data_IF_655613631389
#
_entry.id   IF_655613631389
#
_cell.length_a   1.000
_cell.length_b   1.000
_cell.length_c   1.000
_cell.angle_alpha   90.00
_cell.angle_beta   90.00
_cell.angle_gamma   90.00
#
_symmetry.space_group_name_H-M   'P 1'
#
loop_
_entity.id
_entity.type
_entity.pdbx_description
1 polymer ?
#
# COMPACT_ATOMS: atom_id res chain seq x y z
N UNK A 1 3.46 -15.55 -11.07
CA UNK A 1 3.00 -15.94 -12.70
C UNK A 1 4.03 -16.77 -13.10
N UNK A 2 4.23 -18.10 -12.73
CA UNK A 2 4.98 -19.06 -13.05
C UNK A 2 4.77 -19.52 -14.56
N UNK A 3 3.60 -19.51 -15.37
CA UNK A 3 3.30 -19.58 -16.62
C UNK A 3 4.26 -18.82 -17.81
N UNK A 4 4.81 -18.30 -18.06
CA UNK A 4 5.89 -17.41 -18.31
C UNK A 4 7.30 -18.16 -18.25
N UNK A 5 7.94 -18.72 -17.04
CA UNK A 5 9.11 -18.66 -16.55
C UNK A 5 9.53 -20.24 -17.14
N UNK A 6 10.66 -20.21 -17.97
CA UNK A 6 11.01 -21.43 -18.81
C UNK A 6 12.65 -21.37 -18.52
N UNK A 7 12.78 -22.53 -18.66
CA UNK A 7 14.61 -22.33 -18.85
C UNK A 7 14.81 -22.35 -20.00
N UNK A 8 16.08 -22.15 -20.44
CA UNK A 8 16.35 -21.82 -21.66
C UNK A 8 16.96 -23.03 -22.30
N UNK A 9 16.80 -24.40 -21.82
CA UNK A 9 17.80 -25.44 -21.98
C UNK A 9 16.38 -26.56 -21.99
N UNK A 10 15.41 -25.85 -21.80
CA UNK A 10 14.21 -26.50 -21.79
C UNK A 10 13.64 -27.63 -20.64
N UNK A 11 14.49 -27.53 -19.60
CA UNK A 11 14.98 -28.07 -18.48
C UNK A 11 13.71 -28.09 -17.30
N UNK A 12 12.66 -28.90 -16.90
CA UNK A 12 12.02 -28.55 -15.98
C UNK A 12 12.08 -27.97 -14.43
N UNK A 13 11.49 -26.98 -14.47
CA UNK A 13 11.87 -26.05 -13.26
C UNK A 13 10.64 -26.25 -12.01
N UNK A 14 11.57 -26.31 -10.76
CA UNK A 14 11.27 -26.69 -9.44
C UNK A 14 11.36 -25.56 -8.72
N UNK A 15 10.40 -25.17 -7.76
CA UNK A 15 10.44 -23.83 -6.95
C UNK A 15 11.09 -23.32 -5.61
N UNK A 16 11.45 -23.00 -5.24
CA UNK A 16 12.57 -22.93 -3.86
C UNK A 16 11.41 -21.83 -3.59
N UNK A 17 10.92 -21.40 -2.34
CA UNK A 17 10.46 -20.17 -1.15
C UNK A 17 11.01 -20.30 -0.14
N UNK A 18 11.57 -19.10 0.50
CA UNK A 18 12.57 -18.65 1.87
C UNK A 18 12.55 -17.54 2.25
N UNK A 19 12.15 -17.89 3.35
CA UNK A 19 11.54 -16.25 4.29
C UNK A 19 13.09 -15.69 3.91
N UNK A 20 13.90 -14.97 3.57
CA UNK A 20 14.72 -13.83 3.71
C UNK A 20 15.07 -13.01 4.80
N UNK A 21 14.19 -12.47 5.16
CA UNK A 21 14.11 -11.05 6.55
C UNK A 21 12.87 -11.50 6.99
N UNK A 22 12.81 -11.27 8.15
CA UNK A 22 11.50 -11.65 9.07
C UNK A 22 11.62 -13.16 10.23
N UNK A 23 10.89 -13.07 10.80
CA UNK A 23 10.61 -14.20 11.18
C UNK A 23 10.13 -15.21 10.93
N UNK A 24 10.61 -16.84 10.70
CA UNK A 24 10.16 -17.48 9.83
C UNK A 24 9.17 -18.24 10.47
N UNK A 25 9.29 -18.06 11.65
CA UNK A 25 8.29 -19.13 12.47
C UNK A 25 6.59 -18.15 12.79
N UNK A 26 6.67 -16.89 11.97
CA UNK A 26 5.33 -16.35 11.80
C UNK A 26 5.29 -16.23 10.25
N UNK A 27 5.69 -16.98 9.48
CA UNK A 27 5.34 -17.60 7.97
C UNK A 27 5.22 -19.00 7.91
N UNK A 28 3.69 -19.11 7.13
CA UNK A 28 3.07 -20.30 6.80
C UNK A 28 3.11 -20.09 5.32
N UNK A 29 3.41 -20.69 4.48
CA UNK A 29 3.44 -21.12 3.09
C UNK A 29 4.10 -22.83 2.83
N UNK A 30 2.73 -22.86 2.35
CA UNK A 30 2.01 -24.32 2.01
C UNK A 30 1.75 -24.32 0.46
N UNK A 31 3.05 -25.03 -0.08
CA UNK A 31 2.51 -25.55 -1.36
C UNK A 31 1.31 -26.06 -1.94
N UNK A 32 1.04 -25.47 -3.13
CA UNK A 32 -0.54 -26.14 -3.71
C UNK A 32 -0.23 -27.56 -5.00
N UNK A 33 1.17 -27.39 -5.35
CA UNK A 33 1.41 -28.21 -6.47
C UNK A 33 2.36 -29.12 -6.21
N UNK A 34 3.16 -30.06 -6.53
CA UNK A 34 4.08 -30.80 -6.58
C UNK A 34 5.68 -29.83 -6.73
N UNK A 35 5.57 -29.23 -7.73
CA UNK A 35 6.80 -28.45 -8.18
C UNK A 35 6.47 -27.51 -7.16
N UNK A 36 6.17 -27.18 -6.58
CA UNK A 36 5.71 -25.56 -5.48
C UNK A 36 5.80 -24.47 -6.64
N UNK A 37 4.99 -24.36 -7.65
CA UNK A 37 4.91 -23.78 -8.48
C UNK A 37 3.68 -22.28 -8.03
N UNK A 38 2.62 -22.63 -7.35
CA UNK A 38 2.12 -22.34 -6.86
C UNK A 38 1.74 -22.22 -4.79
N UNK A 39 2.20 -20.99 -4.19
CA UNK A 39 1.83 -21.67 -2.52
C UNK A 39 1.14 -20.49 -1.88
N UNK A 40 0.27 -21.03 -1.28
CA UNK A 40 -0.22 -20.35 -0.21
C UNK A 40 0.72 -19.92 0.60
N UNK A 41 0.39 -18.57 1.17
CA UNK A 41 1.37 -17.80 1.99
C UNK A 41 0.59 -16.98 3.14
N UNK A 42 0.54 -17.18 4.33
CA UNK A 42 0.26 -16.63 5.59
C UNK A 42 1.13 -16.10 6.33
N UNK A 43 1.04 -14.42 6.35
CA UNK A 43 1.79 -13.71 6.97
C UNK A 43 1.16 -13.36 8.49
N UNK A 44 1.90 -13.79 9.67
CA UNK A 44 1.53 -13.13 10.46
C UNK A 44 2.25 -11.89 10.74
N UNK A 45 0.83 -11.00 12.06
CA UNK A 45 1.66 -9.72 12.23
C UNK A 45 3.01 -9.70 12.71
N UNK A 46 4.19 -9.01 12.48
CA UNK A 46 5.59 -8.77 12.81
C UNK A 46 5.98 -7.42 13.68
N UNK A 47 6.27 -7.57 14.28
CA UNK A 47 6.82 -6.29 15.26
C UNK A 47 8.10 -6.30 14.92
N UNK A 48 8.46 -4.70 14.72
CA UNK A 48 9.18 -4.04 14.59
C UNK A 48 10.82 -5.11 15.63
N UNK A 49 11.55 -5.22 14.59
CA UNK A 49 12.70 -6.07 14.94
C UNK A 49 14.35 -5.62 14.57
N UNK A 50 15.49 -5.45 15.10
CA UNK A 50 16.62 -5.56 14.45
C UNK A 50 16.71 -6.45 13.39
N UNK A 51 16.82 -5.40 11.81
CA UNK A 51 17.12 -5.78 10.74
C UNK A 51 18.50 -7.30 10.70
N UNK A 52 19.24 -7.36 11.42
CA UNK A 52 20.27 -8.29 11.75
C UNK A 52 21.01 -8.26 13.37
N UNK A 53 21.50 -8.79 14.03
CA UNK A 53 22.61 -9.02 15.26
C UNK A 53 23.33 -7.75 15.21
N UNK A 54 23.07 -6.61 16.14
CA UNK A 54 23.86 -5.36 16.63
C UNK A 54 23.44 -4.40 15.57
N UNK A 55 22.57 -4.56 15.11
CA UNK A 55 21.91 -3.19 13.76
C UNK A 55 20.56 -2.78 14.85
N UNK A 56 21.38 -0.97 14.52
CA UNK A 56 20.00 0.15 15.29
C UNK A 56 19.04 0.50 14.79
N UNK A 57 18.90 -0.37 12.80
CA UNK A 57 17.61 -0.32 12.40
C UNK A 57 17.01 -1.53 12.70
N UNK A 58 15.47 -0.77 12.94
CA UNK A 58 14.35 -2.32 12.73
C UNK A 58 13.45 -2.07 12.21
N UNK A 59 12.48 -3.49 11.52
CA UNK A 59 12.17 -2.79 10.29
C UNK A 59 10.74 -4.21 10.82
N UNK A 60 9.69 -3.96 10.59
CA UNK A 60 8.21 -4.99 10.62
C UNK A 60 8.43 -5.81 9.23
N UNK A 61 9.24 -5.68 8.69
CA UNK A 61 9.31 -6.24 6.58
C UNK A 61 10.09 -7.67 6.55
N UNK A 62 8.91 -8.36 6.30
CA UNK A 62 8.81 -9.66 5.81
C UNK A 62 9.41 -9.80 4.28
N UNK A 63 10.74 -10.78 3.82
CA UNK A 63 10.88 -10.53 2.27
C UNK A 63 10.74 -12.54 2.35
N UNK A 64 10.74 -12.50 1.57
CA UNK A 64 9.95 -14.03 0.85
C UNK A 64 10.98 -13.94 -0.63
N UNK A 65 12.13 -14.67 -0.71
CA UNK A 65 12.62 -14.98 -2.08
C UNK A 65 12.04 -16.20 -2.88
N UNK A 66 11.44 -16.32 -4.42
CA UNK A 66 11.25 -17.41 -4.60
C UNK A 66 12.02 -17.19 -5.72
N UNK A 67 12.64 -19.06 -5.67
CA UNK A 67 13.84 -19.58 -6.81
C UNK A 67 13.08 -20.26 -7.45
N UNK A 68 13.51 -20.21 -8.90
CA UNK A 68 13.45 -21.35 -9.85
C UNK A 68 14.40 -22.32 -9.86
N UNK A 69 14.52 -23.81 -10.19
CA UNK A 69 15.43 -24.31 -10.31
C UNK A 69 15.41 -25.25 -11.23
N UNK A 70 16.35 -25.37 -11.86
CA UNK A 70 16.00 -26.22 -12.91
C UNK A 70 17.43 -27.96 -12.94
N UNK A 71 17.23 -28.30 -11.61
CA UNK A 71 17.73 -29.45 -11.20
C UNK A 71 19.53 -29.00 -11.20
N UNK A 72 19.80 -28.30 -11.91
CA UNK A 72 21.51 -27.95 -11.59
C UNK A 72 21.84 -26.51 -10.70
N UNK A 73 21.18 -25.30 -11.50
CA UNK A 73 21.16 -24.28 -10.95
C UNK A 73 19.67 -23.00 -10.36
N UNK A 74 20.08 -22.61 -9.29
CA UNK A 74 19.00 -21.67 -9.29
C UNK A 74 18.91 -20.20 -9.81
N UNK A 75 17.82 -20.01 -10.00
CA UNK A 75 17.77 -18.58 -10.64
C UNK A 75 18.08 -17.39 -10.03
N UNK A 76 18.54 -16.06 -9.75
CA UNK A 76 17.88 -14.80 -8.89
C UNK A 76 16.59 -15.09 -8.18
N UNK A 77 16.61 -14.36 -7.18
CA UNK A 77 15.14 -14.36 -6.58
C UNK A 77 14.36 -13.22 -7.08
N UNK A 78 13.52 -13.68 -7.32
CA UNK A 78 11.97 -12.91 -7.22
C UNK A 78 11.56 -12.43 -5.64
N UNK A 79 11.50 -11.30 -5.12
CA UNK A 79 10.97 -10.81 -4.08
C UNK A 79 9.57 -10.72 -3.50
N UNK A 80 8.57 -11.13 -2.64
CA UNK A 80 7.80 -10.76 -2.36
C UNK A 80 7.69 -10.24 -0.48
N UNK A 81 7.06 -8.64 -1.01
CA UNK A 81 7.69 -8.33 0.32
C UNK A 81 6.03 -7.97 1.53
N UNK A 82 6.18 -8.10 2.69
CA UNK A 82 5.30 -7.64 3.54
C UNK A 82 5.83 -6.45 4.98
N UNK A 83 4.63 -5.90 5.09
CA UNK A 83 5.30 -4.89 5.70
C UNK A 83 3.77 -4.31 7.16
N UNK A 84 4.21 -3.89 8.05
CA UNK A 84 3.20 -3.27 8.81
C UNK A 84 3.77 -1.94 9.07
N UNK A 85 2.79 -0.83 8.58
CA UNK A 85 3.17 0.64 8.92
C UNK A 85 3.13 0.60 10.17
N UNK A 86 4.18 1.33 11.36
CA UNK A 86 3.71 1.76 12.40
C UNK A 86 3.18 3.10 12.92
N UNK A 87 3.09 4.15 11.71
CA UNK A 87 2.87 5.21 12.44
C UNK A 87 1.61 5.57 11.37
N UNK A 88 0.52 4.74 11.23
CA UNK A 88 -0.88 4.57 10.95
C UNK A 88 -1.87 4.13 11.75
N UNK A 89 -2.77 4.46 12.51
CA UNK A 89 -4.31 4.11 13.06
C UNK A 89 -5.07 4.17 12.51
N UNK A 90 -5.82 2.83 12.12
CA UNK A 90 -7.13 2.72 11.24
C UNK A 90 -8.27 2.16 12.31
N UNK A 91 -9.64 3.00 11.74
CA UNK A 91 -10.80 2.88 12.31
C UNK A 91 -11.50 2.16 11.33
N UNK A 92 -12.08 0.91 12.27
CA UNK A 92 -12.85 -0.03 11.41
C UNK A 92 -14.88 -0.09 11.80
N UNK A 93 -15.31 0.15 10.94
CA UNK A 93 -16.94 -0.30 11.41
C UNK A 93 -16.89 -1.75 11.78
N UNK A 94 -18.12 -2.36 12.26
CA UNK A 94 -18.45 -3.65 13.02
C UNK A 94 -18.05 -4.52 11.79
N UNK A 95 -18.99 -3.60 10.62
CA UNK A 95 -18.92 -4.79 9.11
C UNK A 95 -17.48 -5.35 8.46
N UNK A 96 -16.22 -4.77 9.23
CA UNK A 96 -14.84 -4.71 8.88
C UNK A 96 -14.35 -3.45 7.40
N UNK A 97 -15.44 -2.81 7.37
CA UNK A 97 -15.33 -1.00 6.68
C UNK A 97 -13.90 -0.41 7.06
N UNK A 98 -13.17 0.18 6.53
CA UNK A 98 -12.61 1.31 6.74
C UNK A 98 -12.88 2.54 7.07
N UNK A 99 -13.11 3.32 8.21
CA UNK A 99 -13.71 4.08 8.55
C UNK A 99 -12.27 5.85 8.12
N UNK A 100 -11.65 5.55 9.25
CA UNK A 100 -10.50 6.33 9.27
C UNK A 100 -9.25 6.28 9.27
N UNK A 101 -7.40 6.57 8.50
CA UNK A 101 -6.51 6.34 8.54
C UNK A 101 -5.79 7.32 9.57
N UNK A 102 -5.87 7.68 10.32
CA UNK A 102 -4.57 8.74 10.96
C UNK A 102 -3.14 7.83 11.08
N UNK A 103 -2.44 9.05 10.27
CA UNK A 103 -1.07 9.03 9.82
C UNK A 103 -0.40 9.58 10.88
N UNK A 104 0.59 9.43 11.53
CA UNK A 104 1.34 10.51 12.22
C UNK A 104 3.02 10.05 11.66
N UNK A 105 3.47 11.59 11.74
CA UNK A 105 4.50 11.43 11.35
C UNK A 105 5.81 11.41 12.69
N UNK A 106 6.82 9.90 12.75
CA UNK A 106 7.04 9.34 13.58
C UNK A 106 7.86 10.36 14.65
N UNK A 107 7.94 11.02 15.84
CA UNK A 107 8.34 11.67 16.66
C UNK A 107 9.78 11.51 17.29
N UNK A 108 10.12 10.72 17.12
CA UNK A 108 10.56 9.50 18.29
C UNK A 108 12.20 9.32 17.45
N UNK A 109 12.35 10.30 16.23
CA UNK A 109 14.16 9.20 15.68
C UNK A 109 14.20 7.80 15.88
N UNK A 110 12.94 7.27 16.00
CA UNK A 110 13.22 5.87 16.23
C UNK A 110 14.19 4.84 14.63
N UNK A 111 15.20 4.41 15.19
CA UNK A 111 16.02 3.47 14.63
C UNK A 111 15.32 2.88 13.19
N UNK A 112 15.26 3.74 12.40
CA UNK A 112 14.28 3.52 10.70
C UNK A 112 14.62 2.28 10.09
N UNK A 113 14.36 1.15 9.66
CA UNK A 113 14.87 0.71 9.02
C UNK A 113 14.82 0.73 7.41
N UNK A 114 13.70 1.03 6.92
CA UNK A 114 13.60 1.60 5.54
C UNK A 114 12.38 3.12 5.40
N UNK A 115 12.62 4.01 5.19
CA UNK A 115 12.19 5.15 5.14
C UNK A 115 11.65 5.52 3.63
N UNK A 116 11.95 4.16 2.72
CA UNK A 116 11.24 4.54 1.51
C UNK A 116 9.83 3.62 1.59
N UNK A 117 9.62 2.65 2.85
CA UNK A 117 8.34 2.04 3.05
C UNK A 117 7.43 3.24 3.69
N UNK A 118 8.31 3.50 4.84
CA UNK A 118 7.22 4.61 6.02
C UNK A 118 7.75 5.87 5.92
N UNK A 119 7.79 6.58 4.91
CA UNK A 119 7.27 7.91 5.09
C UNK A 119 6.34 8.74 5.63
N UNK A 120 6.96 10.04 6.74
CA UNK A 120 6.27 10.39 7.77
C UNK A 120 5.08 11.01 7.14
N UNK A 121 3.78 11.25 7.24
CA UNK A 121 2.83 11.58 7.18
C UNK A 121 1.95 12.13 7.98
N UNK A 122 1.54 13.31 7.96
CA UNK A 122 0.54 14.11 9.14
C UNK A 122 -0.79 14.60 8.69
N UNK A 123 -1.48 14.12 8.58
CA UNK A 123 -3.29 13.95 8.38
C UNK A 123 -3.86 13.00 8.56
N UNK A 124 -5.00 12.70 8.50
CA UNK A 124 -6.41 11.42 8.87
C UNK A 124 -7.31 11.58 7.53
N UNK A 125 -7.24 10.80 7.17
CA UNK A 125 -8.11 10.43 6.05
C UNK A 125 -9.52 9.62 6.49
N UNK A 126 -10.44 10.22 6.25
CA UNK A 126 -11.96 9.53 7.02
C UNK A 126 -12.69 9.34 5.32
N UNK A 127 -12.82 8.35 5.31
CA UNK A 127 -13.52 7.87 4.60
C UNK A 127 -15.15 7.70 3.97
N UNK A 128 -15.65 7.73 3.37
CA UNK A 128 -17.28 7.84 2.95
C UNK A 128 -17.79 7.01 1.93
N UNK A 129 -19.36 7.01 2.68
CA UNK A 129 -19.86 5.40 2.21
C UNK A 129 -21.06 5.79 1.77
N UNK A 130 -21.70 5.02 0.75
CA UNK A 130 -22.93 5.12 0.47
C UNK A 130 -23.75 4.35 0.91
N UNK A 131 -25.24 4.60 0.80
CA UNK A 131 -26.42 3.35 1.59
C UNK A 131 -26.28 1.97 1.34
N UNK A 132 -25.66 1.75 0.28
CA UNK A 132 -24.68 0.09 -0.07
C UNK A 132 -23.86 -0.30 0.01
N UNK A 133 -22.92 0.64 0.90
CA UNK A 133 -21.67 0.35 1.47
C UNK A 133 -20.23 0.80 0.17
N UNK A 134 -20.61 1.05 -1.00
CA UNK A 134 -19.59 1.81 -2.13
C UNK A 134 -18.68 2.96 -1.14
N UNK A 135 -17.55 2.83 -1.69
CA UNK A 135 -16.80 3.83 -0.93
C UNK A 135 -17.32 5.35 -2.19
N UNK A 136 -17.57 6.51 -2.02
CA UNK A 136 -17.81 7.11 -2.53
C UNK A 136 -16.48 8.59 -2.50
N UNK A 137 -16.05 8.37 -1.61
CA UNK A 137 -14.74 9.63 -1.43
C UNK A 137 -14.14 9.42 -0.25
N UNK A 138 -13.17 10.63 -0.11
CA UNK A 138 -12.51 10.58 1.47
C UNK A 138 -12.16 11.81 1.83
N UNK A 139 -12.35 12.62 2.99
CA UNK A 139 -11.88 13.46 3.51
C UNK A 139 -10.17 13.53 4.20
N UNK A 140 -9.59 14.05 3.46
CA UNK A 140 -8.41 14.42 3.77
C UNK A 140 -8.06 15.69 5.20
N UNK A 141 -7.71 15.11 6.34
CA UNK A 141 -7.67 16.43 7.65
C UNK A 141 -6.23 16.81 7.59
N UNK A 142 -5.19 17.86 7.48
CA UNK A 142 -4.25 18.52 7.95
C UNK A 142 -4.61 19.89 8.75
N UNK A 143 -4.25 19.78 10.33
CA UNK A 143 -4.85 20.88 10.91
C UNK A 143 -6.16 20.95 10.77
N UNK A 144 -6.20 22.34 10.47
CA UNK A 144 -7.28 22.98 10.03
C UNK A 144 -7.90 22.81 8.62
N UNK A 145 -7.15 22.34 8.37
CA UNK A 145 -7.45 22.16 6.34
C UNK A 145 -8.29 20.94 6.03
N UNK A 146 -9.20 20.93 5.24
CA UNK A 146 -9.75 19.54 4.88
C UNK A 146 -9.21 19.47 3.44
N UNK A 147 -9.43 18.52 2.44
CA UNK A 147 -8.98 18.23 1.05
C UNK A 147 -10.23 17.47 1.27
N UNK A 148 -11.42 16.97 -0.12
CA UNK A 148 -11.80 16.02 -0.27
C UNK A 148 -11.34 15.44 -2.04
N UNK A 149 -11.57 14.45 -1.30
CA UNK A 149 -11.10 12.91 -2.44
C UNK A 149 -12.31 12.42 -3.02
N UNK A 150 -12.54 12.00 -4.23
CA UNK A 150 -13.15 11.52 -4.97
C UNK A 150 -13.10 9.77 -4.62
N UNK A 151 -13.73 8.86 -4.95
CA UNK A 151 -13.57 7.55 -5.04
C UNK A 151 -12.25 7.20 -5.70
N UNK A 152 -11.93 7.94 -6.89
CA UNK A 152 -10.57 7.19 -7.99
C UNK A 152 -9.71 8.37 -7.38
N UNK A 153 -9.44 8.54 -6.60
CA UNK A 153 -8.78 9.03 -5.92
C UNK A 153 -8.12 10.59 -5.75
N UNK A 154 -8.59 11.22 -6.70
CA UNK A 154 -8.62 12.53 -7.17
C UNK A 154 -9.17 13.81 -6.33
N UNK A 155 -7.95 14.48 -6.12
CA UNK A 155 -8.50 15.94 -5.57
C UNK A 155 -9.85 16.86 -5.74
N UNK A 156 -10.79 17.13 -5.04
CA UNK A 156 -12.29 17.63 -5.56
C UNK A 156 -11.80 19.47 -5.60
N UNK A 157 -12.27 19.72 -6.60
CA UNK A 157 -11.78 20.89 -6.99
C UNK A 157 -13.29 22.48 -7.04
N UNK A 158 -14.51 21.14 -7.24
CA UNK A 158 -15.57 21.86 -7.66
C UNK A 158 -16.75 20.98 -7.61
N UNK A 159 -17.85 21.38 -6.37
CA UNK A 159 -18.87 20.56 -5.98
C UNK A 159 -19.94 20.83 -6.64
N UNK A 160 -21.29 19.93 -7.10
CA UNK A 160 -22.87 20.30 -7.40
C UNK A 160 -23.30 20.85 -5.84
N UNK A 161 -24.38 21.37 -6.05
CA UNK A 161 -25.58 21.85 -5.09
C UNK A 161 -25.74 20.47 -4.06
N UNK A 162 -25.16 19.25 -4.42
CA UNK A 162 -25.41 18.36 -3.47
C UNK A 162 -24.03 17.99 -2.80
N UNK A 163 -23.00 18.79 -3.07
CA UNK A 163 -21.84 18.11 -2.56
C UNK A 163 -20.94 17.06 -3.42
N UNK A 164 -21.43 16.87 -4.44
CA UNK A 164 -20.39 15.73 -4.88
C UNK A 164 -19.98 16.26 -6.08
N UNK A 165 -18.76 15.43 -6.00
CA UNK A 165 -17.43 16.22 -6.87
C UNK A 165 -18.22 16.43 -8.75
N UNK A 166 -17.90 17.69 -9.03
CA UNK A 166 -17.74 18.04 -10.62
C UNK A 166 -16.74 17.91 -11.25
N UNK A 167 -15.46 18.70 -10.23
CA UNK A 167 -14.37 18.66 -11.19
C UNK A 167 -13.34 18.39 -10.22
N UNK A 168 -12.22 17.53 -10.64
CA UNK A 168 -10.90 17.07 -10.21
C UNK A 168 -9.61 17.28 -10.37
N UNK A 169 -8.85 16.64 -9.84
CA UNK A 169 -7.67 17.30 -10.34
C UNK A 169 -6.10 16.18 -9.46
N UNK A 170 -5.72 15.28 -10.46
CA UNK A 170 -4.69 14.16 -10.25
C UNK A 170 -3.59 14.92 -8.98
N UNK A 171 -3.37 13.99 -8.17
CA UNK A 171 -2.22 13.88 -7.35
C UNK A 171 -1.60 13.35 -7.43
N UNK A 172 -0.40 13.43 -6.56
CA UNK A 172 0.69 12.78 -7.26
C UNK A 172 1.71 13.52 -5.25
N UNK A 173 2.68 12.17 -5.14
CA UNK A 173 3.32 12.68 -3.84
C UNK A 173 4.62 11.90 -4.12
N UNK A 174 5.90 13.05 -3.43
CA UNK A 174 6.91 12.94 -3.55
C UNK A 174 7.25 12.88 -2.48
N UNK A 175 8.62 12.02 -2.19
CA UNK A 175 9.43 11.82 -1.25
C UNK A 175 10.34 13.25 -0.71
N UNK A 176 10.25 13.77 0.88
CA UNK A 176 11.62 15.01 0.90
C UNK A 176 12.10 14.68 1.66
N UNK A 177 13.23 14.30 1.80
CA UNK A 177 14.33 14.01 2.46
C UNK A 177 15.15 15.11 3.02
N UNK A 178 14.95 15.56 4.50
CA UNK A 178 16.04 16.87 4.75
C UNK A 178 17.39 15.89 5.90
N UNK A 179 18.58 16.50 6.14
CA UNK A 179 19.59 16.18 6.44
C UNK A 179 19.03 16.04 8.31
N UNK A 180 19.18 15.11 8.59
CA UNK A 180 19.04 14.82 9.88
C UNK A 180 17.58 15.04 10.78
N UNK A 181 16.84 14.74 9.80
CA UNK A 181 14.84 14.32 9.70
C UNK A 181 14.65 13.34 9.58
N UNK A 182 13.24 12.29 9.05
CA UNK A 182 13.03 11.23 8.78
C UNK A 182 12.20 11.97 7.12
N UNK A 183 12.51 11.34 6.12
CA UNK A 183 11.94 11.58 5.08
C UNK A 183 10.10 11.81 5.16
N UNK A 184 9.79 12.53 4.85
CA UNK A 184 8.36 13.51 4.93
C UNK A 184 7.66 13.13 2.94
N UNK A 185 6.21 12.58 2.77
CA UNK A 185 5.65 12.27 1.75
C UNK A 185 5.09 13.99 1.82
N UNK A 186 5.25 14.23 0.56
CA UNK A 186 4.75 15.92 -0.10
C UNK A 186 3.67 15.31 -1.20
N UNK A 187 2.38 15.86 -0.56
CA UNK A 187 1.61 15.54 -1.56
C UNK A 187 1.60 17.08 -3.11
N UNK A 188 1.67 16.40 -4.30
CA UNK A 188 1.60 17.45 -5.26
C UNK A 188 0.48 17.52 -6.62
N UNK A 189 0.07 18.49 -7.11
CA UNK A 189 -1.37 18.38 -7.77
C UNK A 189 -0.23 18.28 -9.23
N UNK A 190 -1.13 16.86 -9.77
CA UNK A 190 -0.66 17.14 -11.32
C UNK A 190 -1.24 18.12 -12.20
N UNK A 191 -1.09 17.15 -13.22
CA UNK A 191 -1.33 17.84 -14.48
C UNK A 191 -3.19 17.42 -14.78
N UNK A 192 -3.59 16.36 -14.71
CA UNK A 192 -4.58 15.66 -15.49
C UNK A 192 -5.98 16.69 -14.77
N UNK A 193 -6.82 17.05 -15.53
CA UNK A 193 -8.18 17.38 -14.91
C UNK A 193 -9.26 16.76 -15.06
N UNK A 194 -10.08 16.45 -14.34
CA UNK A 194 -11.16 15.57 -14.23
C UNK A 194 -12.51 15.76 -14.36
N UNK A 195 -13.45 15.57 -14.85
CA UNK A 195 -15.09 16.09 -14.95
C UNK A 195 -15.36 14.79 -14.41
N UNK A 196 -17.14 15.32 -13.67
CA UNK A 196 -17.42 14.12 -13.25
C UNK A 196 -19.04 14.54 -13.87
N UNK A 197 -19.95 13.24 -14.43
CA UNK A 197 -20.85 13.39 -14.96
C UNK A 197 -22.00 12.30 -14.00
N UNK A 198 -22.88 12.31 -14.17
CA UNK A 198 -23.92 11.64 -12.83
C UNK A 198 -25.23 11.65 -13.75
N UNK A 199 -25.36 10.48 -13.48
CA UNK A 199 -26.59 9.85 -14.04
C UNK A 199 -27.82 9.99 -13.69
N UNK A 200 -28.21 10.46 -12.41
CA UNK A 200 -29.23 10.87 -11.54
C UNK A 200 -29.31 11.52 -10.16
N UNK A 201 -29.83 11.72 -9.84
CA UNK A 201 -29.94 12.49 -8.31
C UNK A 201 -29.34 11.76 -7.29
N UNK A 202 -29.86 10.61 -6.86
CA UNK A 202 -29.34 9.29 -6.39
C UNK A 202 -27.72 8.78 -6.26
N UNK A 203 -27.85 9.06 -8.16
CA UNK A 203 -25.69 8.80 -8.38
C UNK A 203 -24.99 9.21 -7.25
N UNK A 204 -24.29 9.19 -6.25
CA UNK A 204 -23.28 9.65 -5.61
C UNK A 204 -22.02 9.36 -6.06
N UNK A 205 -21.54 8.58 -7.12
CA UNK A 205 -20.30 8.03 -7.88
C UNK A 205 -20.30 9.18 -9.13
N UNK A 206 -20.78 9.22 -10.17
CA UNK A 206 -20.70 9.80 -11.12
C UNK A 206 -19.88 8.38 -12.19
N UNK A 207 -19.97 9.11 -13.69
CA UNK A 207 -19.05 8.53 -14.53
C UNK A 207 -17.70 9.61 -14.38
N UNK A 208 -16.17 9.22 -14.82
CA UNK A 208 -15.65 10.36 -14.37
C UNK A 208 -15.37 10.15 -15.98
N UNK A 209 -14.79 11.67 -16.49
CA UNK A 209 -13.97 11.82 -18.09
C UNK A 209 -12.48 12.56 -17.77
N UNK A 210 -11.34 12.51 -18.55
CA UNK A 210 -10.15 13.19 -18.65
C UNK A 210 -11.07 14.00 -19.64
N UNK A 211 -10.20 15.33 -18.74
CA UNK A 211 -10.39 17.07 -19.87
C UNK A 211 -9.06 16.94 -20.40
#
# INVERSE_FOLDING_TARGET
MPEKSFDLNQQPLNWRWVVLQGDPALVDMQPQDEKSSVVSISVKHHERQPIRPDSKMESSRVDIGVFANNGTHFSAPAIISFWWPTNDTRQYSPDGRILAVEYRTQADGGAYADPMLVTGRNWTDRYQYDGSNRLIGWDRVRGERTEHFSRHGYLVTGTDSLGRPLQAVEIGYAVKTRKDAAPTLVQQTGERRFTYVYGSQDDLVGTVTVD
#
